data_IF_398793728939
#
_entry.id   IF_398793728939
#
_cell.length_a   1.000
_cell.length_b   1.000
_cell.length_c   1.000
_cell.angle_alpha   90.00
_cell.angle_beta   90.00
_cell.angle_gamma   90.00
#
_symmetry.space_group_name_H-M   'P 1'
#
loop_
_entity.id
_entity.type
_entity.pdbx_description
1 polymer ?
#
# COMPACT_ATOMS: atom_id res chain seq x y z
N UNK A 1 12.69 24.63 -3.02
CA UNK A 1 13.10 23.62 -3.47
C UNK A 1 12.18 22.50 -3.09
N UNK A 2 11.43 21.14 -3.76
CA UNK A 2 10.83 20.37 -3.56
C UNK A 2 11.63 19.29 -2.94
N UNK A 3 11.59 18.60 -1.56
CA UNK A 3 12.54 17.50 -1.35
C UNK A 3 11.99 16.04 -1.74
N UNK A 4 12.45 15.44 -2.19
CA UNK A 4 11.95 13.93 -2.46
C UNK A 4 12.27 13.44 -1.33
N UNK A 5 10.67 12.36 -0.80
CA UNK A 5 11.10 11.58 0.37
C UNK A 5 11.57 10.78 -0.39
N UNK A 6 11.82 9.67 0.82
CA UNK A 6 12.90 8.19 0.23
C UNK A 6 11.34 7.48 1.13
N UNK A 7 10.95 6.26 0.19
CA UNK A 7 9.55 5.81 1.19
C UNK A 7 9.93 4.50 1.07
N UNK A 8 10.88 3.12 1.75
CA UNK A 8 10.61 2.07 1.52
C UNK A 8 9.71 1.35 1.53
N UNK A 9 8.95 0.51 0.49
CA UNK A 9 8.11 -0.54 0.54
C UNK A 9 8.20 -1.96 0.67
N UNK A 10 7.92 -2.81 1.47
CA UNK A 10 8.22 -3.80 2.04
C UNK A 10 7.41 -4.86 2.01
N UNK A 11 7.23 -6.32 0.97
CA UNK A 11 6.55 -7.11 1.22
C UNK A 11 6.57 -7.68 2.19
N UNK A 12 5.62 -7.96 3.11
CA UNK A 12 5.03 -8.76 4.44
C UNK A 12 4.67 -10.05 3.72
N UNK A 13 4.79 -11.49 4.25
CA UNK A 13 4.00 -12.61 3.75
C UNK A 13 3.92 -13.00 5.26
N UNK A 14 2.66 -13.96 5.75
CA UNK A 14 2.78 -14.41 7.17
C UNK A 14 3.47 -13.48 8.22
N UNK A 15 3.70 -12.33 8.29
CA UNK A 15 4.13 -11.71 8.99
C UNK A 15 6.13 -11.38 9.28
N UNK A 16 5.91 -11.84 7.96
CA UNK A 16 7.65 -11.93 7.49
C UNK A 16 7.73 -11.30 6.25
N UNK A 17 9.09 -9.84 6.82
CA UNK A 17 9.04 -10.04 5.00
C UNK A 17 10.11 -10.25 4.18
N UNK A 18 9.52 -10.00 3.00
CA UNK A 18 10.15 -11.22 1.87
C UNK A 18 10.56 -10.38 0.63
N UNK A 19 11.47 -11.06 -0.03
CA UNK A 19 12.33 -10.36 -1.29
C UNK A 19 11.56 -11.55 -2.11
N UNK A 20 11.78 -11.06 -3.43
CA UNK A 20 11.12 -11.72 -4.60
C UNK A 20 10.86 -11.08 -5.91
N UNK A 21 10.91 -11.57 -7.01
CA UNK A 21 10.69 -10.82 -8.06
C UNK A 21 9.28 -11.63 -8.34
N UNK A 22 8.55 -10.67 -9.13
CA UNK A 22 7.22 -10.84 -9.28
C UNK A 22 6.50 -11.95 -8.44
N UNK A 23 6.78 -12.35 -7.26
CA UNK A 23 6.03 -12.56 -6.13
C UNK A 23 6.39 -14.03 -6.55
N UNK A 24 7.30 -14.42 -7.18
CA UNK A 24 8.11 -15.73 -7.28
C UNK A 24 9.23 -16.35 -6.56
N UNK A 25 9.31 -17.30 -6.07
CA UNK A 25 10.71 -17.61 -5.15
C UNK A 25 10.89 -16.74 -3.89
N UNK A 26 10.06 -16.73 -3.10
CA UNK A 26 9.87 -15.79 -2.07
C UNK A 26 10.90 -15.94 -0.98
N UNK A 27 11.72 -15.40 -0.74
CA UNK A 27 13.03 -15.40 0.22
C UNK A 27 12.61 -14.33 1.40
N UNK A 28 12.72 -15.39 3.22
CA UNK A 28 12.72 -14.36 4.30
C UNK A 28 13.80 -13.07 4.34
N UNK A 29 13.56 -12.09 4.39
CA UNK A 29 14.68 -10.99 4.41
C UNK A 29 14.43 -10.75 6.06
N UNK A 30 13.32 -11.31 6.89
CA UNK A 30 13.32 -10.83 8.10
C UNK A 30 12.72 -10.09 8.96
N UNK A 31 12.25 -9.90 10.39
CA UNK A 31 11.40 -9.12 10.99
C UNK A 31 10.98 -7.94 10.51
N UNK A 32 10.08 -7.54 10.38
CA UNK A 32 9.52 -6.54 9.64
C UNK A 32 9.82 -5.42 10.52
N UNK A 33 9.72 -5.02 11.90
CA UNK A 33 9.57 -4.20 13.29
C UNK A 33 11.70 -3.99 13.10
N UNK A 34 12.59 -4.78 12.68
CA UNK A 34 14.06 -4.94 12.97
C UNK A 34 14.24 -4.19 11.68
N UNK A 35 13.66 -4.42 10.58
CA UNK A 35 13.57 -3.92 9.49
C UNK A 35 13.57 -2.50 9.27
N UNK A 36 12.24 -2.26 9.64
CA UNK A 36 11.91 -0.86 9.91
C UNK A 36 12.65 -0.06 10.64
N UNK A 37 12.67 -0.87 11.82
CA UNK A 37 13.90 0.33 12.77
C UNK A 37 15.30 0.34 11.82
N UNK A 38 15.53 -0.15 10.86
CA UNK A 38 17.10 0.01 10.20
C UNK A 38 16.87 0.61 9.25
N UNK A 39 15.22 1.16 8.73
CA UNK A 39 15.40 1.93 7.89
C UNK A 39 15.36 3.64 8.62
N UNK A 40 14.03 3.62 9.82
CA UNK A 40 14.34 4.99 10.60
C UNK A 40 15.46 5.24 11.07
N UNK A 41 16.36 4.33 11.27
CA UNK A 41 17.58 5.08 11.74
C UNK A 41 19.02 5.27 10.14
N UNK A 42 18.55 4.65 8.67
CA UNK A 42 19.19 5.16 8.08
C UNK A 42 18.40 6.81 7.53
N UNK A 43 17.41 7.17 8.58
CA UNK A 43 16.41 8.11 7.64
C UNK A 43 15.85 8.48 6.73
N UNK A 44 14.92 7.20 6.27
CA UNK A 44 14.17 7.26 5.74
C UNK A 44 12.50 7.94 6.03
N UNK A 45 11.78 8.36 5.39
CA UNK A 45 10.90 9.74 5.60
C UNK A 45 9.57 9.01 6.27
N UNK A 46 9.47 7.64 5.20
CA UNK A 46 8.05 6.94 5.71
C UNK A 46 8.76 5.38 5.42
N UNK A 47 7.94 4.31 5.91
CA UNK A 47 7.84 2.96 5.20
C UNK A 47 6.39 2.42 4.94
N UNK A 48 6.63 1.70 3.88
CA UNK A 48 5.25 0.86 3.79
C UNK A 48 5.57 -0.54 3.61
N UNK A 49 4.37 -1.18 4.82
CA UNK A 49 4.50 -2.52 4.51
C UNK A 49 2.70 -3.28 3.88
N UNK A 50 2.98 -3.67 3.03
CA UNK A 50 2.32 -4.40 1.87
C UNK A 50 2.14 -5.76 1.74
N UNK A 51 0.59 -6.32 2.82
CA UNK A 51 0.49 -7.65 3.42
C UNK A 51 0.26 -8.55 1.45
N UNK A 52 1.28 -9.51 1.22
CA UNK A 52 1.06 -10.35 0.19
C UNK A 52 0.28 -11.49 0.74
N UNK A 53 -0.11 -11.53 2.09
CA UNK A 53 -0.88 -13.10 2.20
C UNK A 53 -1.86 -13.20 1.37
N UNK A 54 -2.35 -14.30 0.83
CA UNK A 54 -3.58 -14.64 -0.05
C UNK A 54 -4.65 -14.43 0.89
N UNK A 55 -4.36 -15.34 2.22
CA UNK A 55 -5.50 -15.08 3.12
C UNK A 55 -6.28 -14.20 4.39
N UNK A 56 -7.66 -14.43 4.63
CA UNK A 56 -8.10 -13.73 4.86
C UNK A 56 -8.24 -14.11 6.58
N UNK A 57 -7.32 -15.39 6.92
CA UNK A 57 -7.69 -16.09 8.62
C UNK A 57 -6.62 -15.34 9.01
N UNK A 58 -5.46 -15.21 8.16
CA UNK A 58 -4.64 -14.21 8.96
C UNK A 58 -4.37 -12.46 9.21
N UNK A 59 -5.91 -12.23 9.12
CA UNK A 59 -6.01 -11.12 9.80
C UNK A 59 -5.05 -10.11 11.26
N UNK A 60 -5.57 -11.62 12.05
CA UNK A 60 -4.35 -11.35 13.24
C UNK A 60 -2.79 -11.20 13.44
N UNK A 61 -2.16 -11.84 12.05
CA UNK A 61 -0.88 -11.47 11.88
C UNK A 61 -0.40 -10.37 11.77
N UNK A 62 -1.18 -9.33 10.98
CA UNK A 62 -1.11 -8.35 10.42
C UNK A 62 -0.96 -7.11 11.77
N UNK A 63 -2.04 -7.66 12.48
CA UNK A 63 -3.03 -6.28 13.46
C UNK A 63 -1.34 -6.62 14.53
N UNK A 64 -0.85 -8.12 14.71
CA UNK A 64 0.23 -7.62 15.84
C UNK A 64 1.17 -6.89 15.28
N UNK A 65 1.27 -6.99 14.06
CA UNK A 65 2.71 -6.80 13.25
C UNK A 65 2.95 -5.01 13.34
N UNK A 66 1.90 -4.90 13.03
CA UNK A 66 1.20 -3.35 12.75
C UNK A 66 1.52 -2.36 14.54
N UNK A 67 0.90 -3.02 15.27
CA UNK A 67 0.65 -2.79 17.02
C UNK A 67 2.60 -2.79 17.27
N UNK A 68 3.39 -3.73 17.09
CA UNK A 68 4.79 -3.75 17.24
C UNK A 68 5.63 -2.96 17.03
N UNK A 69 5.39 -2.17 15.24
CA UNK A 69 5.64 -1.02 14.25
C UNK A 69 5.46 -0.15 14.83
N UNK A 70 4.52 0.11 15.29
CA UNK A 70 3.81 1.45 16.28
C UNK A 70 4.77 1.66 17.83
N UNK A 71 4.84 0.24 18.18
CA UNK A 71 5.35 0.89 19.32
C UNK A 71 6.77 0.88 19.32
N UNK A 72 7.57 0.42 18.18
CA UNK A 72 9.31 0.47 18.30
C UNK A 72 9.85 1.41 17.15
N UNK A 73 8.69 2.33 15.57
CA UNK A 73 9.50 3.10 14.49
C UNK A 73 8.45 4.46 14.89
N UNK A 74 9.65 5.26 14.70
CA UNK A 74 8.91 6.77 14.55
C UNK A 74 8.49 7.65 13.74
N UNK A 75 8.83 7.28 12.19
CA UNK A 75 8.76 7.48 11.41
C UNK A 75 7.25 6.87 10.85
N UNK A 76 6.43 7.81 10.49
CA UNK A 76 4.91 7.07 9.59
C UNK A 76 5.24 5.90 8.35
N UNK A 77 4.03 5.34 9.13
CA UNK A 77 3.81 3.59 8.56
C UNK A 77 2.39 3.68 7.34
N UNK A 78 2.69 3.33 6.88
CA UNK A 78 1.93 2.79 5.56
C UNK A 78 1.36 1.25 5.67
N UNK A 79 0.22 0.98 5.92
CA UNK A 79 -0.15 -0.98 5.77
C UNK A 79 -1.15 -0.50 4.90
N UNK A 80 -0.98 -1.50 3.86
CA UNK A 80 -1.91 -2.29 2.69
C UNK A 80 -1.82 -3.70 2.34
N UNK A 81 -2.63 -4.21 1.54
CA UNK A 81 -2.74 -5.54 1.43
C UNK A 81 -4.14 -6.54 2.09
N UNK A 82 -5.08 -6.56 1.50
CA UNK A 82 -6.22 -7.62 1.85
C UNK A 82 -7.32 -6.77 2.53
N UNK A 83 -7.07 -5.09 2.54
CA UNK A 83 -8.24 -4.43 3.19
C UNK A 83 -9.26 -4.16 2.00
N UNK A 84 -10.86 -4.31 2.48
CA UNK A 84 -11.63 -4.47 1.71
C UNK A 84 -12.65 -3.72 2.40
N UNK A 85 -13.01 -2.98 3.51
CA UNK A 85 -13.80 -2.41 4.74
C UNK A 85 -13.23 -0.99 5.08
N UNK A 86 -14.67 -0.24 5.26
CA UNK A 86 -14.14 1.33 6.09
C UNK A 86 -13.48 0.31 7.68
N UNK A 87 -14.53 -0.88 8.28
CA UNK A 87 -13.66 -1.42 9.59
C UNK A 87 -12.49 -1.73 9.53
N UNK A 88 -12.16 -2.06 8.22
CA UNK A 88 -10.61 -2.87 7.91
C UNK A 88 -10.08 -1.79 8.57
N UNK A 89 -10.55 -0.09 7.93
CA UNK A 89 -9.26 1.00 7.94
C UNK A 89 -9.05 1.28 9.59
N UNK A 90 -10.03 1.16 10.55
CA UNK A 90 -10.30 2.06 11.77
C UNK A 90 -9.55 0.88 12.44
N UNK A 91 -9.35 -0.48 12.11
CA UNK A 91 -8.75 -1.38 12.98
C UNK A 91 -7.50 -1.17 13.17
N UNK A 92 -6.86 -0.81 11.41
CA UNK A 92 -5.22 -0.79 11.36
C UNK A 92 -4.95 0.54 12.17
N UNK A 93 -5.80 1.66 11.81
CA UNK A 93 -5.58 2.94 12.47
C UNK A 93 -5.42 3.00 13.85
N UNK A 94 -6.47 2.19 14.54
CA UNK A 94 -6.11 1.84 15.96
C UNK A 94 -5.18 1.27 16.51
N UNK A 95 -4.21 0.51 15.88
CA UNK A 95 -3.27 -0.37 16.23
C UNK A 95 -1.98 0.53 16.07
N UNK A 96 -2.30 1.49 15.35
CA UNK A 96 -1.00 2.68 14.67
C UNK A 96 -0.57 3.01 13.79
N UNK A 97 -0.88 2.35 12.80
CA UNK A 97 -0.52 3.02 11.30
C UNK A 97 -1.26 4.17 11.16
N UNK A 98 -0.53 5.03 10.35
CA UNK A 98 -0.71 6.33 10.14
C UNK A 98 -1.78 6.60 8.63
N UNK A 99 -1.39 5.34 7.63
CA UNK A 99 -1.82 5.33 6.43
C UNK A 99 -2.13 4.29 5.95
N UNK A 100 -3.60 3.78 5.39
CA UNK A 100 -3.46 2.66 4.96
C UNK A 100 -4.10 2.91 3.29
N UNK A 101 -3.32 1.90 2.81
CA UNK A 101 -3.14 1.53 1.13
C UNK A 101 -4.07 0.81 0.49
N UNK A 102 -4.88 0.78 -0.15
CA UNK A 102 -5.97 -0.17 -0.94
C UNK A 102 -5.95 0.20 -2.48
N UNK A 103 -6.01 -1.17 -2.85
CA UNK A 103 -5.56 -1.12 -4.80
C UNK A 103 -6.57 -1.90 -5.16
N UNK A 104 -6.85 -3.10 -4.97
CA UNK A 104 -7.93 -3.91 -6.00
C UNK A 104 -9.77 -3.57 -5.17
N UNK A 105 -9.18 -3.38 -4.14
CA UNK A 105 -10.81 -3.27 -3.48
C UNK A 105 -11.26 -1.50 -3.48
N UNK A 106 -10.52 -0.56 -4.22
CA UNK A 106 -10.56 0.33 -4.61
C UNK A 106 -11.31 0.53 -5.82
N UNK A 107 -10.72 -0.40 -6.35
CA UNK A 107 -11.21 -0.57 -8.12
C UNK A 107 -12.26 -1.11 -8.27
N UNK A 108 -12.36 -2.99 -7.14
CA UNK A 108 -13.75 -2.82 -7.08
C UNK A 108 -15.00 -2.00 -6.80
N UNK A 109 -14.96 -1.11 -5.73
CA UNK A 109 -15.75 -0.25 -5.07
C UNK A 109 -14.64 1.28 -5.02
N UNK A 110 -14.94 1.78 -5.77
CA UNK A 110 -14.03 3.11 -5.62
C UNK A 110 -14.74 4.10 -4.44
N UNK A 111 -15.79 3.46 -4.20
CA UNK A 111 -16.58 4.25 -2.95
C UNK A 111 -16.22 4.39 -1.60
N UNK A 112 -15.47 3.03 -1.61
CA UNK A 112 -14.43 2.96 -0.17
C UNK A 112 -13.44 3.99 -0.37
N UNK A 113 -12.58 4.93 -0.90
CA UNK A 113 -11.90 5.83 -0.84
C UNK A 113 -12.75 6.65 -0.18
N UNK A 114 -13.59 7.45 -0.78
CA UNK A 114 -14.77 8.37 -0.35
C UNK A 114 -15.70 8.33 0.98
N UNK A 115 -15.77 6.62 1.60
CA UNK A 115 -16.31 6.54 2.74
C UNK A 115 -15.08 6.48 3.64
N UNK A 116 -14.09 5.90 3.57
CA UNK A 116 -12.61 5.76 4.63
C UNK A 116 -12.18 7.26 4.49
N UNK A 117 -12.14 8.21 3.80
CA UNK A 117 -11.75 9.83 3.97
C UNK A 117 -12.40 10.42 4.91
N UNK A 118 -13.81 10.35 4.19
CA UNK A 118 -14.97 11.35 5.13
C UNK A 118 -14.78 10.70 6.86
N UNK A 119 -14.48 9.37 7.49
CA UNK A 119 -14.29 9.02 8.02
C UNK A 119 -13.36 8.80 9.24
N UNK A 120 -11.91 9.23 8.24
CA UNK A 120 -10.70 8.95 8.98
C UNK A 120 -9.77 10.08 8.67
N UNK A 121 -10.34 10.89 7.74
CA UNK A 121 -9.48 12.16 7.07
C UNK A 121 -8.34 11.67 5.58
N UNK A 122 -9.03 11.84 4.53
CA UNK A 122 -8.26 12.00 3.15
C UNK A 122 -6.09 11.57 3.48
N UNK A 123 -5.72 11.76 4.68
CA UNK A 123 -4.90 12.04 4.98
C UNK A 123 -3.98 10.71 5.18
N UNK A 124 -5.28 10.11 5.32
CA UNK A 124 -5.06 7.99 6.16
C UNK A 124 -5.30 7.51 4.86
N UNK A 125 -5.77 7.60 3.75
CA UNK A 125 -5.70 6.81 2.24
C UNK A 125 -5.24 7.41 1.49
N UNK A 126 -4.77 6.10 0.96
CA UNK A 126 -3.28 6.04 -0.02
C UNK A 126 -3.53 5.04 -1.10
N UNK A 127 -4.31 5.43 -2.08
CA UNK A 127 -4.89 4.67 -3.33
C UNK A 127 -3.42 3.83 -4.01
N UNK A 128 -3.15 2.72 -3.95
CA UNK A 128 -1.54 2.69 -4.70
C UNK A 128 -2.42 1.78 -5.83
N UNK A 129 -1.72 2.13 -6.99
CA UNK A 129 -1.53 1.69 -8.64
C UNK A 129 -0.86 1.34 -9.19
N UNK A 130 -1.16 -0.06 -9.54
CA UNK A 130 -0.67 -1.37 -10.03
C UNK A 130 -0.56 -1.14 -11.76
N UNK A 131 0.27 -0.29 -12.52
CA UNK A 131 0.37 0.23 -13.53
C UNK A 131 1.23 -0.86 -14.71
N UNK A 132 0.93 -1.34 -15.57
CA UNK A 132 1.82 -1.49 -16.82
C UNK A 132 1.65 -0.84 -18.21
N UNK A 133 2.45 -0.66 -18.49
CA UNK A 133 2.76 -0.16 -19.88
C UNK A 133 1.72 -1.07 -21.19
N UNK A 134 1.51 -0.10 -21.87
CA UNK A 134 0.29 -1.31 -22.76
C UNK A 134 1.34 -1.76 -24.57
N UNK A 135 1.32 -2.94 -25.09
CA UNK A 135 1.97 -3.59 -25.97
C UNK A 135 2.46 -2.18 -26.77
N UNK A 136 0.91 -1.61 -27.22
CA UNK A 136 1.72 -0.63 -28.19
C UNK A 136 2.25 0.58 -27.89
N UNK A 137 2.08 0.69 -26.87
CA UNK A 137 3.05 2.12 -26.18
C UNK A 137 1.80 3.06 -26.25
N UNK A 138 0.46 2.92 -25.96
CA UNK A 138 -0.23 4.29 -26.02
C UNK A 138 -0.77 4.53 -24.08
N UNK A 139 -0.07 4.00 -23.70
CA UNK A 139 -0.52 4.05 -22.34
C UNK A 139 -0.15 3.03 -21.45
N UNK A 140 -0.84 3.22 -20.18
CA UNK A 140 -0.45 2.37 -19.02
C UNK A 140 -2.32 1.81 -18.50
N UNK A 141 -2.22 0.63 -18.63
CA UNK A 141 -3.19 -0.44 -18.25
C UNK A 141 -3.35 0.08 -16.71
N UNK A 142 -4.22 -0.19 -15.65
CA UNK A 142 -3.94 -0.55 -13.98
C UNK A 142 -4.51 -2.52 -14.01
N UNK A 143 -3.88 -2.52 -12.88
CA UNK A 143 -3.79 -3.98 -13.07
C UNK A 143 -3.91 -4.00 -11.01
N UNK A 144 -4.74 -5.16 -11.34
CA UNK A 144 -5.51 -5.69 -9.69
C UNK A 144 -5.09 -7.06 -9.32
N UNK A 145 -4.82 -7.52 -8.22
CA UNK A 145 -4.75 -8.64 -7.61
C UNK A 145 -2.91 -8.95 -7.65
N UNK A 146 -2.03 -8.05 -6.96
CA UNK A 146 -0.86 -7.90 -7.29
C UNK A 146 -0.33 -8.13 -8.81
N UNK A 147 -0.78 -7.07 -9.50
CA UNK A 147 -0.26 -7.27 -10.89
C UNK A 147 -0.73 -8.23 -11.78
N UNK A 148 -1.42 -9.29 -11.49
CA UNK A 148 -2.12 -10.53 -11.79
C UNK A 148 -2.93 -10.04 -12.74
N UNK A 149 -4.12 -9.28 -12.89
CA UNK A 149 -5.65 -8.94 -13.67
C UNK A 149 -5.21 -8.28 -14.03
N UNK A 150 -5.47 -7.37 -15.97
CA UNK A 150 -5.12 -6.41 -16.32
C UNK A 150 -7.05 -5.40 -16.05
N UNK A 151 -7.03 -4.76 -15.89
CA UNK A 151 -8.62 -4.00 -15.50
C UNK A 151 -9.17 -3.33 -16.97
N UNK A 152 -8.19 -3.41 -17.79
CA UNK A 152 -8.61 -2.34 -18.92
C UNK A 152 -8.80 -1.19 -18.86
N UNK A 153 -8.76 -0.41 -17.73
CA UNK A 153 -8.54 1.28 -17.27
C UNK A 153 -7.13 1.57 -17.56
N UNK A 154 -7.27 2.80 -18.22
CA UNK A 154 -5.96 3.58 -17.96
C UNK A 154 -5.95 4.17 -17.05
N UNK A 155 -4.45 4.38 -16.75
CA UNK A 155 -4.00 4.44 -15.47
C UNK A 155 -4.26 5.86 -14.70
N UNK A 156 -3.61 6.52 -15.68
CA UNK A 156 -4.53 8.31 -15.95
C UNK A 156 -5.25 9.06 -15.16
N UNK A 157 -6.48 8.02 -15.81
CA UNK A 157 -7.79 8.00 -16.25
C UNK A 157 -8.58 7.41 -14.32
N UNK A 158 -7.49 6.56 -14.09
CA UNK A 158 -7.97 6.02 -12.40
C UNK A 158 -7.57 6.62 -11.77
N UNK A 159 -6.19 7.40 -12.09
CA UNK A 159 -5.88 8.26 -10.59
C UNK A 159 -6.86 9.69 -10.48
N UNK A 160 -7.12 9.99 -11.56
CA UNK A 160 -8.24 11.49 -11.60
C UNK A 160 -9.69 10.52 -11.02
N UNK A 161 -9.84 9.64 -11.73
CA UNK A 161 -11.38 9.18 -10.98
C UNK A 161 -10.92 9.29 -8.72
N UNK A 162 -9.71 8.31 -8.39
CA UNK A 162 -9.92 7.93 -7.35
C UNK A 162 -9.72 9.44 -6.64
N UNK A 163 -8.99 10.72 -7.12
CA UNK A 163 -8.37 11.62 -6.70
C UNK A 163 -10.06 12.51 -6.59
N UNK A 164 -10.69 12.26 -7.38
CA UNK A 164 -12.50 13.35 -7.49
C UNK A 164 -13.49 12.27 -6.81
N UNK A 165 -12.54 11.08 -5.82
CA UNK A 165 -13.69 10.70 -4.97
C UNK A 165 -13.01 11.21 -3.26
N UNK A 166 -12.41 12.10 -3.54
CA UNK A 166 -11.89 12.67 -2.26
C UNK A 166 -12.42 14.00 -1.80
N UNK A 167 -13.61 14.10 -0.81
CA UNK A 167 -13.67 15.64 -0.39
C UNK A 167 -12.58 16.26 0.07
N UNK A 168 -12.29 17.07 -0.96
CA UNK A 168 -11.67 18.18 -0.64
C UNK A 168 -10.17 18.34 -0.29
N UNK A 169 -9.21 17.14 -0.27
CA UNK A 169 -7.70 17.25 0.66
C UNK A 169 -6.85 15.91 -0.25
N UNK A 170 -5.87 16.45 -0.40
CA UNK A 170 -4.74 15.92 -1.42
C UNK A 170 -4.27 14.17 -1.10
N UNK A 171 -4.42 13.13 -1.39
CA UNK A 171 -3.55 11.64 -1.76
C UNK A 171 -2.68 11.32 -2.82
N UNK A 172 -1.67 12.14 -1.95
CA UNK A 172 -0.48 12.02 -2.96
C UNK A 172 -0.62 10.10 -3.56
N UNK A 173 -1.46 9.81 -5.04
CA UNK A 173 -0.75 8.34 -5.16
C UNK A 173 0.32 7.80 -5.06
N UNK A 174 0.61 7.08 -4.75
CA UNK A 174 1.66 6.15 -4.39
C UNK A 174 1.98 5.23 -5.69
N UNK A 175 2.97 5.61 -6.55
CA UNK A 175 3.26 4.98 -7.45
C UNK A 175 4.18 4.00 -6.99
N UNK A 176 3.26 2.60 -6.82
CA UNK A 176 4.35 1.73 -6.53
C UNK A 176 4.93 0.66 -8.19
N UNK A 177 6.18 1.24 -8.61
CA UNK A 177 6.80 0.46 -9.58
C UNK A 177 6.96 -0.93 -9.09
N UNK A 178 6.45 -1.97 -9.13
CA UNK A 178 7.10 -2.91 -8.27
C UNK A 178 8.31 -3.66 -9.09
N UNK A 179 9.37 -3.76 -9.06
CA UNK A 179 10.58 -3.73 -9.71
C UNK A 179 10.48 -4.75 -11.01
N UNK A 180 10.14 -3.97 -12.26
CA UNK A 180 10.88 -4.48 -13.44
C UNK A 180 12.02 -3.63 -13.40
N UNK A 181 13.38 -4.27 -13.61
CA UNK A 181 14.72 -3.39 -14.63
C UNK A 181 14.14 -2.79 -15.82
N UNK A 182 14.59 -1.91 -16.00
CA UNK A 182 14.20 -1.07 -17.51
C UNK A 182 15.25 -1.84 -18.02
#
# INVERSE_FOLDING_TARGET
>A
MFTKRIIPCLDVKNGRVVKGVNFVDLKDAGDPVEIAKAYDKAGADEVVFLDITASSDQRGTVIDMVRKVAANVFIPFTVGGGIRTVDDFKMLLREGADKISINSSAINNPQLIGDAAQKFGSQCVVVAIDAKKRADGSGWNIYKNGGRIDVGIDAVEWAKKARASEPEKFCSPAWTATGTKA
#
